data_IF_714667586419
#
_entry.id   IF_714667586419
#
_cell.length_a   1.000
_cell.length_b   1.000
_cell.length_c   1.000
_cell.angle_alpha   90.00
_cell.angle_beta   90.00
_cell.angle_gamma   90.00
#
_symmetry.space_group_name_H-M   'P 1'
#
loop_
_entity.id
_entity.type
_entity.pdbx_description
1 polymer ?
#
# COMPACT_ATOMS: atom_id res chain seq x y z
N UNK A 1 0.18 -32.05 -35.77
CA UNK A 1 0.12 -31.73 -35.34
C UNK A 1 0.87 -30.81 -34.16
N UNK A 2 0.40 -30.51 -34.04
CA UNK A 2 1.08 -30.42 -33.55
C UNK A 2 0.80 -29.30 -32.32
N UNK A 3 1.35 -29.24 -31.89
CA UNK A 3 1.16 -28.91 -30.77
C UNK A 3 1.47 -28.16 -30.29
N UNK A 4 1.43 -27.80 -29.69
CA UNK A 4 2.22 -27.39 -29.47
C UNK A 4 2.24 -26.95 -28.24
N UNK A 5 2.65 -26.48 -27.88
CA UNK A 5 2.75 -25.98 -26.75
C UNK A 5 2.81 -25.41 -26.05
N UNK A 6 3.21 -25.10 -25.90
CA UNK A 6 3.30 -24.70 -24.96
C UNK A 6 3.62 -23.83 -24.20
N UNK A 7 3.70 -23.88 -24.09
CA UNK A 7 4.27 -22.86 -23.31
C UNK A 7 4.31 -22.53 -22.41
N UNK A 8 4.10 -22.39 -21.95
CA UNK A 8 4.08 -21.80 -20.93
C UNK A 8 4.82 -21.58 -20.11
N UNK A 9 5.18 -21.37 -19.47
CA UNK A 9 5.42 -21.28 -18.77
C UNK A 9 5.23 -20.79 -18.13
N UNK A 10 6.13 -20.40 -17.69
CA UNK A 10 6.25 -19.83 -17.95
C UNK A 10 6.25 -19.37 -16.91
N UNK A 11 6.02 -18.76 -17.00
CA UNK A 11 6.33 -18.65 -15.72
C UNK A 11 6.30 -18.56 -14.98
N UNK A 12 6.36 -18.49 -14.21
CA UNK A 12 6.50 -18.23 -13.50
C UNK A 12 7.05 -17.89 -12.76
N UNK A 13 7.19 -17.73 -12.44
CA UNK A 13 7.84 -17.53 -11.96
C UNK A 13 8.48 -16.89 -11.70
N UNK A 14 8.20 -16.04 -11.15
CA UNK A 14 8.55 -15.54 -10.90
C UNK A 14 7.99 -15.23 -9.98
N UNK A 15 7.75 -15.36 -9.10
CA UNK A 15 7.61 -15.32 -8.14
C UNK A 15 8.17 -15.06 -7.00
N UNK A 16 8.40 -15.46 -6.89
CA UNK A 16 9.02 -15.50 -6.19
C UNK A 16 9.24 -14.86 -5.22
N UNK A 17 9.32 -14.03 -5.01
CA UNK A 17 8.96 -13.49 -4.47
C UNK A 17 9.00 -13.16 -3.11
N UNK A 18 8.37 -13.84 -3.11
CA UNK A 18 8.03 -13.02 -2.31
C UNK A 18 7.48 -13.27 -1.47
N UNK A 19 7.23 -13.79 -1.10
CA UNK A 19 6.71 -14.09 -0.60
C UNK A 19 5.62 -14.60 0.00
N UNK A 20 5.66 -14.88 -0.10
CA UNK A 20 4.55 -15.66 -0.08
C UNK A 20 3.44 -15.87 0.02
N UNK A 21 3.17 -15.46 0.32
CA UNK A 21 2.75 -16.05 -0.20
C UNK A 21 1.75 -16.35 -0.17
N UNK A 22 0.91 -16.19 -0.62
CA UNK A 22 -0.28 -16.48 -0.82
C UNK A 22 -0.39 -17.42 -0.91
N UNK A 23 -0.90 -18.42 -0.38
CA UNK A 23 -1.27 -19.65 -0.85
C UNK A 23 -2.24 -19.73 -1.57
N UNK A 24 -3.27 -20.07 -2.62
CA UNK A 24 -4.38 -20.15 -3.43
C UNK A 24 -3.87 -18.79 -4.30
N UNK A 25 -2.88 -18.71 -4.62
CA UNK A 25 -2.28 -17.95 -5.69
C UNK A 25 -2.01 -17.27 -6.12
N UNK A 26 -1.47 -16.77 -7.11
CA UNK A 26 -2.13 -15.55 -7.78
C UNK A 26 -1.03 -14.55 -7.34
N UNK A 27 -1.13 -13.76 -8.01
CA UNK A 27 -0.05 -12.38 -8.10
C UNK A 27 -0.71 -11.50 -6.85
N UNK A 28 0.14 -10.64 -6.16
CA UNK A 28 -0.36 -9.60 -5.20
C UNK A 28 -1.69 -8.83 -5.58
N UNK A 29 -1.39 -8.46 -6.95
CA UNK A 29 -2.55 -7.83 -7.63
C UNK A 29 -3.92 -8.30 -8.13
N UNK A 30 -3.46 -9.73 -8.37
CA UNK A 30 -4.92 -10.60 -8.31
C UNK A 30 -5.42 -10.70 -6.66
N UNK A 31 -4.95 -10.85 -5.86
CA UNK A 31 -5.19 -11.15 -4.78
C UNK A 31 -5.85 -9.65 -3.77
N UNK A 32 -5.63 -8.45 -4.68
CA UNK A 32 -6.57 -7.24 -3.92
C UNK A 32 -7.26 -7.56 -4.91
N UNK A 33 -7.13 -7.72 -6.14
CA UNK A 33 -8.65 -7.83 -7.20
C UNK A 33 -9.62 -8.78 -6.42
N UNK A 34 -9.12 -9.23 -6.18
CA UNK A 34 -10.22 -10.76 -5.22
C UNK A 34 -10.83 -9.48 -3.94
N UNK A 35 -10.02 -9.21 -3.57
CA UNK A 35 -10.55 -8.62 -1.99
C UNK A 35 -11.26 -7.67 -2.32
N UNK A 36 -11.25 -6.93 -3.26
CA UNK A 36 -12.03 -6.00 -3.69
C UNK A 36 -13.52 -6.02 -3.88
N UNK A 37 -13.61 -7.45 -4.65
CA UNK A 37 -14.90 -7.65 -5.30
C UNK A 37 -15.26 -8.70 -4.18
N UNK A 38 -14.77 -9.05 -3.21
CA UNK A 38 -15.25 -10.10 -1.98
C UNK A 38 -15.67 -9.12 -1.31
N UNK A 39 -15.42 -7.94 -1.16
CA UNK A 39 -16.21 -6.99 -0.05
C UNK A 39 -17.88 -6.03 -0.70
N UNK A 40 -17.66 -6.59 -1.77
CA UNK A 40 -19.04 -5.94 -2.95
C UNK A 40 -19.91 -5.16 -2.05
N UNK A 41 -19.21 -4.27 -1.17
CA UNK A 41 -20.23 -2.59 -0.99
C UNK A 41 -19.17 -1.87 -0.89
N UNK A 42 -19.77 -0.59 -0.12
CA UNK A 42 -18.91 0.49 -0.43
C UNK A 42 -17.65 0.75 0.27
N UNK A 43 -16.99 -0.35 0.85
CA UNK A 43 -15.61 -0.49 1.38
C UNK A 43 -14.96 -1.00 0.52
N UNK A 44 -15.54 -1.77 -0.65
CA UNK A 44 -14.79 -2.44 -1.99
C UNK A 44 -14.45 -1.33 -2.74
N UNK A 45 -15.89 -0.80 -2.89
CA UNK A 45 -15.45 0.33 -3.94
C UNK A 45 -14.24 1.64 -3.02
N UNK A 46 -14.45 1.80 -2.15
CA UNK A 46 -13.36 2.81 -1.56
C UNK A 46 -11.85 2.47 -1.30
N UNK A 47 -11.90 1.16 -1.31
CA UNK A 47 -10.43 0.66 -1.35
C UNK A 47 -10.34 0.31 -3.16
N UNK A 48 -10.79 -0.03 -3.91
CA UNK A 48 -10.82 0.10 -5.59
C UNK A 48 -9.92 1.53 -5.68
N UNK A 49 -11.07 3.12 -5.34
CA UNK A 49 -10.44 3.77 -5.85
C UNK A 49 -9.09 4.61 -5.23
N UNK A 50 -8.94 3.99 -3.72
CA UNK A 50 -7.88 4.10 -3.06
C UNK A 50 -6.55 3.76 -4.37
N UNK A 51 -6.96 2.72 -4.46
CA UNK A 51 -5.62 2.04 -5.00
C UNK A 51 -5.44 2.90 -6.34
N UNK A 52 -6.53 3.23 -7.29
CA UNK A 52 -6.38 3.67 -8.71
C UNK A 52 -5.29 5.08 -8.42
N UNK A 53 -6.06 5.91 -7.01
CA UNK A 53 -5.55 6.97 -6.78
C UNK A 53 -3.45 6.47 -6.43
N UNK A 54 -3.77 5.49 -5.82
CA UNK A 54 -2.07 5.21 -5.25
C UNK A 54 -1.25 4.67 -6.99
N UNK A 55 -2.16 4.31 -7.19
CA UNK A 55 -1.30 3.90 -9.08
C UNK A 55 -1.24 5.42 -10.10
N UNK A 56 -2.01 6.13 -9.85
CA UNK A 56 -2.12 7.24 -10.43
C UNK A 56 -1.17 8.11 -10.02
N UNK A 57 -0.85 8.16 -8.43
CA UNK A 57 0.03 9.39 -7.75
C UNK A 57 1.49 8.28 -8.02
N UNK A 58 1.66 7.47 -8.44
CA UNK A 58 2.69 6.71 -8.40
C UNK A 58 2.89 5.69 -9.32
N UNK A 59 2.91 5.58 -10.70
CA UNK A 59 3.05 4.29 -11.43
C UNK A 59 3.62 3.12 -11.72
N UNK A 60 4.71 3.57 -10.66
CA UNK A 60 5.67 2.24 -10.54
C UNK A 60 5.84 1.62 -9.14
N UNK A 61 4.77 1.87 -8.46
CA UNK A 61 4.32 1.40 -7.01
C UNK A 61 4.22 0.09 -7.36
N UNK A 62 5.06 -0.65 -6.49
CA UNK A 62 4.57 -2.23 -6.11
C UNK A 62 3.46 -2.81 -5.64
N UNK A 63 2.63 -3.41 -6.31
CA UNK A 63 1.68 -3.63 -5.04
C UNK A 63 2.58 -5.35 -4.43
N UNK A 64 1.74 -5.32 -3.18
CA UNK A 64 2.29 -6.77 -2.10
C UNK A 64 0.93 -7.38 -1.38
N UNK A 65 0.98 -8.40 -1.13
CA UNK A 65 -0.09 -8.89 -0.04
C UNK A 65 0.66 -9.70 0.99
N UNK A 66 0.42 -8.94 2.27
CA UNK A 66 1.26 -9.21 3.54
C UNK A 66 0.80 -9.96 4.77
N UNK A 67 0.93 -10.26 5.57
CA UNK A 67 1.11 -10.55 6.70
C UNK A 67 -0.40 -11.86 6.84
N UNK A 68 -0.57 -12.53 6.13
CA UNK A 68 -1.49 -13.30 6.08
C UNK A 68 -1.51 -14.48 6.93
N UNK A 69 -2.64 -14.73 8.16
CA UNK A 69 -2.35 -15.60 9.19
C UNK A 69 -3.80 -16.60 8.87
N UNK A 70 -3.98 -17.14 10.44
CA UNK A 70 -4.86 -17.79 10.31
C UNK A 70 -6.27 -17.02 10.22
N UNK A 71 -6.29 -15.82 11.44
CA UNK A 71 -6.95 -15.35 11.21
C UNK A 71 -7.43 -14.05 10.30
N UNK A 72 -6.69 -13.49 9.12
CA UNK A 72 -6.43 -12.53 8.34
C UNK A 72 -5.76 -13.22 6.91
N UNK A 73 -6.68 -12.79 5.84
CA UNK A 73 -6.29 -13.56 4.48
C UNK A 73 -5.31 -12.98 4.08
N UNK A 74 -4.89 -11.66 4.76
CA UNK A 74 -3.60 -10.94 4.36
C UNK A 74 -4.11 -9.21 3.99
N UNK A 75 -3.43 -8.42 3.90
CA UNK A 75 -3.46 -7.08 3.48
C UNK A 75 -2.73 -6.77 1.94
N UNK A 76 -3.50 -5.84 1.49
CA UNK A 76 -3.03 -5.45 0.44
C UNK A 76 -1.97 -4.32 0.89
N UNK A 77 -0.56 -3.82 0.69
CA UNK A 77 -0.23 -3.17 0.73
C UNK A 77 0.85 -2.58 -0.82
N UNK A 78 1.26 -1.54 -1.03
CA UNK A 78 1.84 -0.75 -1.80
C UNK A 78 3.10 -0.30 -1.41
N UNK A 79 4.40 -0.64 -2.03
CA UNK A 79 5.65 -0.32 -1.62
C UNK A 79 6.50 0.51 -2.96
N UNK A 80 7.16 1.63 -2.12
CA UNK A 80 8.28 2.03 -3.29
C UNK A 80 9.68 2.03 -2.43
N UNK A 81 10.68 1.68 -2.41
CA UNK A 81 11.37 1.85 -1.58
C UNK A 81 10.71 1.79 -0.36
N UNK A 82 10.12 0.59 -0.19
CA UNK A 82 9.88 0.37 0.98
C UNK A 82 8.35 0.65 1.22
N UNK A 83 7.60 0.35 2.35
CA UNK A 83 6.64 0.27 2.17
C UNK A 83 6.03 1.62 2.16
N UNK A 84 5.24 2.00 1.48
CA UNK A 84 4.20 3.72 1.63
C UNK A 84 2.98 3.26 2.40
N UNK A 85 1.95 2.75 2.38
CA UNK A 85 0.67 2.48 2.57
C UNK A 85 0.40 1.31 2.56
N UNK A 86 -1.07 0.38 3.75
CA UNK A 86 -1.77 -0.42 3.50
C UNK A 86 -3.10 -0.31 3.47
N UNK A 87 -4.50 -0.96 3.28
CA UNK A 87 -5.21 -0.97 2.88
C UNK A 87 -6.07 -2.23 3.90
N UNK A 88 -6.26 -1.92 4.70
CA UNK A 88 -7.15 -2.40 5.68
C UNK A 88 -8.47 -2.24 5.36
N UNK A 89 -9.47 -3.38 5.90
CA UNK A 89 -10.96 -2.87 5.49
C UNK A 89 -11.93 -3.75 7.40
N UNK A 90 -12.44 -2.65 7.62
CA UNK A 90 -13.07 -3.36 8.39
C UNK A 90 -14.61 -3.02 9.27
N UNK A 91 -14.98 -3.74 9.44
CA UNK A 91 -16.86 -3.53 9.44
C UNK A 91 -17.15 -1.96 9.08
N UNK A 92 -16.76 -1.43 9.66
CA UNK A 92 -17.20 -0.20 9.49
C UNK A 92 -16.48 1.13 8.39
N UNK A 93 -15.54 0.78 8.02
CA UNK A 93 -14.09 1.76 8.21
C UNK A 93 -13.06 0.85 6.87
N UNK A 94 -12.55 1.58 6.29
CA UNK A 94 -11.62 1.49 5.20
C UNK A 94 -10.46 2.48 5.95
N UNK A 95 -9.33 1.69 6.40
CA UNK A 95 -8.25 2.13 7.08
C UNK A 95 -6.91 2.23 6.23
N UNK A 96 -6.64 3.80 5.94
CA UNK A 96 -5.36 3.28 5.03
C UNK A 96 -3.86 4.04 5.64
N UNK A 97 -3.40 3.27 6.32
CA UNK A 97 -2.36 3.62 7.55
C UNK A 97 -0.77 3.65 6.19
N UNK A 98 -0.09 4.98 6.46
CA UNK A 98 0.90 5.22 5.83
C UNK A 98 2.44 4.82 6.92
N UNK A 99 3.42 3.95 6.04
CA UNK A 99 4.27 3.93 7.34
C UNK A 99 4.71 4.81 7.82
N UNK A 100 5.16 5.89 7.17
CA UNK A 100 5.85 6.48 7.61
C UNK A 100 4.90 8.10 7.67
N UNK A 101 3.81 8.24 8.66
CA UNK A 101 2.86 9.31 8.10
C UNK A 101 3.30 10.28 9.07
N UNK A 102 3.85 10.31 10.03
CA UNK A 102 4.28 11.18 11.19
C UNK A 102 5.27 11.74 10.52
N UNK A 103 6.31 11.37 9.73
CA UNK A 103 7.15 12.38 9.19
C UNK A 103 6.79 13.22 7.98
N UNK A 104 5.81 13.15 7.34
CA UNK A 104 4.70 13.51 6.30
C UNK A 104 3.99 14.61 6.47
N UNK A 105 3.96 15.98 5.73
CA UNK A 105 3.26 16.74 5.97
C UNK A 105 2.09 16.15 5.58
N UNK A 106 1.06 17.06 6.03
CA UNK A 106 -0.55 16.83 5.75
C UNK A 106 -1.42 18.05 5.88
N UNK A 107 -0.73 19.03 4.91
CA UNK A 107 -1.42 20.24 4.92
C UNK A 107 -2.91 20.26 4.06
N UNK A 108 -3.24 18.97 4.03
CA UNK A 108 -4.88 19.03 3.78
C UNK A 108 -5.43 18.61 4.92
N UNK A 109 -5.03 18.01 6.04
CA UNK A 109 -5.25 17.24 7.59
C UNK A 109 -6.22 16.00 6.76
N UNK A 110 -5.52 15.34 6.19
CA UNK A 110 -6.09 13.76 5.88
C UNK A 110 -6.54 12.89 6.72
N UNK A 111 -4.95 13.04 7.21
CA UNK A 111 -4.53 12.04 8.86
C UNK A 111 -6.08 12.17 9.39
N UNK A 112 -6.71 11.00 9.96
CA UNK A 112 -7.76 11.34 10.86
C UNK A 112 -7.62 10.19 12.20
N UNK A 113 -6.64 9.25 11.80
CA UNK A 113 -6.51 8.17 12.64
C UNK A 113 -4.92 7.79 12.94
N UNK A 114 -5.09 7.11 13.97
CA UNK A 114 -3.35 7.01 14.36
C UNK A 114 -2.45 8.00 14.59
N UNK A 115 -2.98 9.26 15.35
CA UNK A 115 -2.48 10.39 15.40
C UNK A 115 -1.44 10.04 16.38
N UNK A 116 -1.58 9.78 17.29
CA UNK A 116 -0.40 9.49 18.21
C UNK A 116 0.90 8.27 18.03
N UNK A 117 0.69 7.97 16.99
CA UNK A 117 1.74 6.98 16.94
C UNK A 117 3.01 7.65 16.35
N UNK A 118 3.75 7.41 16.69
CA UNK A 118 5.36 7.84 16.48
C UNK A 118 6.12 8.03 15.29
N UNK A 119 5.18 6.70 14.34
CA UNK A 119 6.04 6.33 12.70
C UNK A 119 4.72 6.16 11.89
N UNK A 120 3.41 5.79 12.48
CA UNK A 120 2.58 5.83 11.16
C UNK A 120 0.97 6.86 11.77
N UNK A 121 0.07 7.28 10.40
CA UNK A 121 -0.75 7.84 10.46
C UNK A 121 -1.61 7.08 9.97
N UNK A 122 -3.12 7.13 9.92
CA UNK A 122 -3.98 6.93 9.27
C UNK A 122 -4.50 7.56 8.32
N UNK A 123 -5.29 7.14 7.47
CA UNK A 123 -6.68 7.91 7.23
C UNK A 123 -8.01 6.96 7.31
N UNK A 124 -8.94 7.15 7.89
CA UNK A 124 -9.73 6.13 7.71
C UNK A 124 -11.29 6.92 6.99
N UNK A 125 -11.28 6.16 6.27
CA UNK A 125 -13.09 6.57 5.40
C UNK A 125 -13.78 5.82 5.55
N UNK A 126 -14.84 6.32 6.07
CA UNK A 126 -16.14 5.84 6.08
C UNK A 126 -16.98 5.92 5.05
N UNK A 127 -18.12 5.21 5.03
CA UNK A 127 -19.37 4.99 4.18
C UNK A 127 -19.86 6.81 3.83
N UNK A 128 -19.72 7.04 2.54
CA UNK A 128 -20.02 8.21 1.98
C UNK A 128 -19.20 9.28 2.14
N UNK A 129 -18.05 9.25 2.73
CA UNK A 129 -17.35 10.33 2.55
C UNK A 129 -16.36 10.23 1.66
N UNK A 130 -16.21 11.63 1.19
CA UNK A 130 -15.57 11.70 0.21
C UNK A 130 -13.98 11.90 0.08
N UNK A 131 -13.76 11.60 -0.98
CA UNK A 131 -12.06 11.86 -0.94
C UNK A 131 -11.45 12.55 -1.41
N UNK A 132 -10.60 13.61 -1.39
CA UNK A 132 -9.77 14.49 -1.54
C UNK A 132 -8.79 14.24 -2.64
N UNK A 133 -9.46 13.81 -3.82
CA UNK A 133 -8.12 12.47 -4.55
C UNK A 133 -7.15 13.52 -4.85
N UNK A 134 -6.82 14.69 -5.16
CA UNK A 134 -5.66 15.99 -5.30
C UNK A 134 -4.62 15.58 -4.10
N UNK A 135 -5.51 15.88 -2.84
CA UNK A 135 -4.80 16.06 -1.76
C UNK A 135 -3.83 15.02 -1.30
N UNK A 136 -4.92 13.36 -1.55
CA UNK A 136 -4.61 12.38 -1.17
C UNK A 136 -3.25 11.93 -2.20
N UNK A 137 -3.67 12.09 -3.82
CA UNK A 137 -2.30 11.83 -4.21
C UNK A 137 -0.91 12.42 -4.00
N UNK A 138 -1.10 13.68 -4.11
CA UNK A 138 0.19 14.43 -3.18
C UNK A 138 0.71 13.75 -2.30
N UNK A 139 -0.37 13.61 -1.05
CA UNK A 139 0.50 12.60 0.47
C UNK A 139 1.26 11.96 0.17
N UNK A 140 0.63 10.67 -0.94
CA UNK A 140 1.29 9.90 -1.30
C UNK A 140 2.37 9.99 -2.53
N UNK A 141 2.56 10.99 -3.18
CA UNK A 141 3.72 10.92 -3.88
C UNK A 141 5.18 12.06 -2.93
N UNK A 142 4.41 12.71 -1.83
CA UNK A 142 5.60 12.89 -0.58
C UNK A 142 5.74 11.35 0.37
N UNK A 143 5.14 10.63 0.36
CA UNK A 143 5.60 9.18 0.74
C UNK A 143 6.75 8.56 -0.15
N UNK A 144 6.59 8.37 -1.24
CA UNK A 144 7.25 8.03 -2.09
C UNK A 144 8.89 9.02 -1.99
N UNK A 145 8.89 10.16 -1.98
CA UNK A 145 10.00 10.99 -1.94
C UNK A 145 10.35 11.16 -0.78
N UNK A 146 9.95 10.66 0.50
CA UNK A 146 10.40 10.69 1.80
C UNK A 146 11.01 8.83 1.70
N UNK A 147 10.52 8.18 1.10
CA UNK A 147 11.10 6.78 0.90
C UNK A 147 12.60 6.51 -0.12
N UNK A 148 12.55 7.33 -1.44
CA UNK A 148 13.44 8.05 -1.77
C UNK A 148 14.41 8.28 -1.67
N UNK A 149 14.47 9.59 -0.45
CA UNK A 149 15.17 10.35 -0.30
C UNK A 149 16.11 9.74 0.86
N UNK A 150 15.30 9.04 1.51
CA UNK A 150 15.75 8.10 3.16
C UNK A 150 17.37 7.29 2.37
N UNK A 151 16.17 6.42 1.15
CA UNK A 151 17.58 5.60 0.74
C UNK A 151 18.74 6.70 0.06
N UNK A 152 18.44 7.05 -0.81
CA UNK A 152 19.38 7.75 -1.23
C UNK A 152 20.65 8.06 -0.39
N UNK A 153 20.45 8.68 0.81
CA UNK A 153 21.58 9.43 1.44
C UNK A 153 21.58 8.54 2.51
N UNK A 154 20.81 7.09 2.73
CA UNK A 154 21.28 5.89 3.61
C UNK A 154 22.48 5.86 3.76
N UNK A 155 23.28 5.63 2.54
CA UNK A 155 24.78 5.39 2.77
C UNK A 155 25.87 5.77 3.93
N UNK A 156 25.73 6.96 3.87
CA UNK A 156 26.49 7.78 4.69
C UNK A 156 26.09 8.13 6.18
N UNK A 157 24.86 8.15 6.56
CA UNK A 157 24.41 8.85 7.31
C UNK A 157 23.79 8.26 8.79
N UNK A 158 23.84 8.48 8.92
CA UNK A 158 23.17 7.85 9.89
C UNK A 158 23.33 8.73 10.67
N UNK A 159 23.04 9.14 10.91
CA UNK A 159 23.00 9.91 11.92
C UNK A 159 22.78 10.38 12.31
N UNK A 160 22.69 10.77 12.17
CA UNK A 160 21.77 11.47 11.95
C UNK A 160 21.32 11.93 12.22
N UNK A 161 21.14 11.55 12.85
CA UNK A 161 20.22 11.83 13.43
C UNK A 161 19.56 12.26 14.03
N UNK A 162 20.17 13.21 14.53
CA UNK A 162 19.39 13.09 14.86
C UNK A 162 18.98 13.68 14.92
N UNK A 163 19.09 14.35 15.45
CA UNK A 163 18.86 14.74 15.77
C UNK A 163 17.83 15.35 15.87
N UNK A 164 18.22 15.41 15.95
CA UNK A 164 17.30 15.71 16.51
C UNK A 164 16.56 16.42 16.85
N UNK A 165 17.26 16.68 16.92
CA UNK A 165 16.47 17.60 17.44
C UNK A 165 15.75 17.95 17.34
N UNK A 166 16.06 18.23 18.03
CA UNK A 166 16.01 18.73 18.42
C UNK A 166 15.39 19.15 17.59
#
# INVERSE_FOLDING_TARGET
MSKPVAPKRTSKTSAKSGSMEAKGGGSASQLIDARIKELSDWRGETLARVRILIKQADPEVVEEWKWVKPTNPGTPVWSHAGIICTGETYKNVVKMTFAKGASLEDPSGLFNSSLEGNTRRAIDFHEGDKIDEKALKALIRAAVALNTSVRATAGPIRSQKRPKSA
#
